data_IF_748878699357
#
_entry.id   IF_748878699357
#
_cell.length_a   1.000
_cell.length_b   1.000
_cell.length_c   1.000
_cell.angle_alpha   90.00
_cell.angle_beta   90.00
_cell.angle_gamma   90.00
#
_symmetry.space_group_name_H-M   'P 1'
#
loop_
_entity.id
_entity.type
_entity.pdbx_description
1 polymer ?
#
# COMPACT_ATOMS: atom_id res chain seq x y z
N UNK A 1 -12.04 6.68 19.97
CA UNK A 1 -11.61 5.37 18.55
C UNK A 1 -11.55 6.79 17.11
N UNK A 2 -10.33 6.65 16.28
CA UNK A 2 -10.36 7.15 15.03
C UNK A 2 -10.27 6.91 14.09
N UNK A 3 -10.92 5.97 13.29
CA UNK A 3 -11.01 5.18 12.28
C UNK A 3 -11.09 6.08 10.81
N UNK A 4 -10.62 5.64 9.80
CA UNK A 4 -10.34 6.31 8.93
C UNK A 4 -11.65 6.86 8.13
N UNK A 5 -11.39 8.43 8.11
CA UNK A 5 -12.61 9.11 7.18
C UNK A 5 -13.91 9.12 8.44
N UNK A 6 -13.39 8.86 9.91
CA UNK A 6 -13.79 9.72 10.97
C UNK A 6 -12.72 10.36 11.99
N UNK A 7 -12.03 11.31 11.61
CA UNK A 7 -11.16 12.00 12.04
C UNK A 7 -11.13 12.77 12.65
N UNK A 8 -12.59 13.19 12.93
CA UNK A 8 -13.49 14.92 12.97
C UNK A 8 -13.32 14.98 14.78
N UNK A 9 -13.13 13.64 15.73
CA UNK A 9 -12.94 14.15 17.13
C UNK A 9 -11.86 13.98 17.11
N UNK A 10 -11.14 13.55 16.90
CA UNK A 10 -9.40 13.15 16.85
C UNK A 10 -8.52 14.72 16.64
N UNK A 11 -9.17 15.34 15.58
CA UNK A 11 -8.79 16.64 15.14
C UNK A 11 -9.07 17.62 16.05
N UNK A 12 -11.13 17.83 16.62
CA UNK A 12 -11.34 18.33 17.44
C UNK A 12 -10.20 18.25 18.72
N UNK A 13 -10.02 17.14 19.14
CA UNK A 13 -9.15 17.41 20.63
C UNK A 13 -7.80 17.96 20.01
N UNK A 14 -7.18 17.55 18.44
CA UNK A 14 -5.60 17.99 18.90
C UNK A 14 -6.04 19.82 18.78
N UNK A 15 -6.98 20.27 17.94
CA UNK A 15 -7.27 21.93 17.82
C UNK A 15 -6.94 22.35 19.59
N UNK A 16 -8.48 21.53 20.26
CA UNK A 16 -8.57 21.89 21.59
C UNK A 16 -7.38 22.11 22.69
N UNK A 17 -6.46 21.13 22.12
CA UNK A 17 -5.34 20.87 22.81
C UNK A 17 -4.06 22.07 22.68
N UNK A 18 -3.84 22.45 21.60
CA UNK A 18 -3.56 23.56 20.66
C UNK A 18 -4.22 24.62 21.80
N UNK A 19 -5.24 25.24 21.08
CA UNK A 19 -5.72 25.86 21.79
C UNK A 19 -5.38 26.32 24.06
N UNK A 20 -5.97 25.10 23.80
CA UNK A 20 -5.34 25.38 25.33
C UNK A 20 -3.95 25.44 26.13
N UNK A 21 -3.02 25.24 24.84
CA UNK A 21 -1.76 25.85 25.36
C UNK A 21 -1.22 26.85 25.04
N UNK A 22 -2.57 27.65 24.02
CA UNK A 22 -1.79 29.17 23.31
C UNK A 22 -0.94 29.15 21.97
N UNK A 23 -0.79 27.51 21.60
CA UNK A 23 -0.07 27.38 20.35
C UNK A 23 -0.84 27.93 18.79
N UNK A 24 -0.26 28.47 18.23
CA UNK A 24 -1.12 28.49 16.63
C UNK A 24 -1.61 26.94 15.72
N UNK A 25 -2.55 26.90 15.07
CA UNK A 25 -2.66 26.06 14.38
C UNK A 25 -3.74 25.79 13.58
N UNK A 26 -3.57 25.28 12.32
CA UNK A 26 -4.58 25.20 11.02
C UNK A 26 -5.01 24.12 10.91
N UNK A 27 -6.40 23.69 10.34
CA UNK A 27 -7.31 22.50 10.22
C UNK A 27 -8.09 22.86 8.79
N UNK A 28 -7.04 21.87 7.98
CA UNK A 28 -7.86 21.85 6.22
C UNK A 28 -9.32 21.16 6.28
N UNK A 29 -9.71 21.14 5.08
CA UNK A 29 -11.08 20.52 5.33
C UNK A 29 -11.42 18.20 5.07
N UNK A 30 -9.73 18.06 5.25
CA UNK A 30 -9.92 16.58 5.33
C UNK A 30 -9.37 16.54 6.42
N UNK A 31 -9.09 17.71 7.75
CA UNK A 31 -9.41 17.31 8.93
C UNK A 31 -8.04 17.05 9.08
N UNK A 32 -7.01 17.54 7.94
CA UNK A 32 -5.41 17.14 8.57
C UNK A 32 -5.08 18.75 9.30
N UNK A 33 -4.62 18.68 10.18
CA UNK A 33 -3.89 19.66 11.39
C UNK A 33 -2.71 20.24 11.62
N UNK A 34 -2.32 21.11 11.16
CA UNK A 34 -1.25 21.36 11.56
C UNK A 34 -0.71 22.51 12.85
N UNK A 35 0.04 21.94 13.82
CA UNK A 35 0.44 22.95 15.09
C UNK A 35 1.97 23.26 15.02
N UNK A 36 1.74 24.73 15.71
CA UNK A 36 2.76 25.59 15.56
C UNK A 36 3.76 26.01 16.62
N UNK A 37 4.59 25.27 17.13
CA UNK A 37 5.66 25.87 18.38
C UNK A 37 6.56 26.72 18.52
N UNK A 38 6.59 27.76 18.91
CA UNK A 38 7.71 28.74 18.66
C UNK A 38 8.96 28.44 18.89
N UNK A 39 9.86 28.23 18.35
CA UNK A 39 11.58 28.04 18.76
C UNK A 39 11.65 28.67 20.77
N UNK A 40 12.44 27.69 21.33
CA UNK A 40 12.91 28.06 22.69
C UNK A 40 14.45 29.17 22.88
N UNK A 41 14.14 29.70 23.63
CA UNK A 41 15.58 30.80 23.64
C UNK A 41 16.73 30.20 23.15
N UNK A 42 17.14 30.95 22.29
CA UNK A 42 18.67 30.64 21.71
C UNK A 42 18.17 29.52 20.81
N UNK A 43 17.02 28.94 20.18
CA UNK A 43 16.79 27.86 18.79
C UNK A 43 16.16 28.76 17.71
N UNK A 44 15.85 30.12 18.29
CA UNK A 44 15.80 30.84 17.08
C UNK A 44 16.14 31.27 15.74
N UNK A 45 17.17 30.81 15.51
CA UNK A 45 18.03 30.71 14.18
C UNK A 45 18.34 29.47 13.73
N UNK A 46 18.08 28.32 14.15
CA UNK A 46 17.96 27.17 14.08
C UNK A 46 16.67 27.01 12.62
N UNK A 47 16.99 26.25 11.84
CA UNK A 47 15.95 25.51 11.11
C UNK A 47 14.39 25.07 11.63
N UNK A 48 13.15 25.15 10.93
CA UNK A 48 12.02 24.45 11.74
C UNK A 48 12.36 23.23 11.36
N UNK A 49 11.72 22.38 12.31
CA UNK A 49 11.87 20.92 12.50
C UNK A 49 9.66 20.69 11.88
N UNK A 50 9.68 19.87 11.10
CA UNK A 50 8.62 19.13 11.05
C UNK A 50 8.74 17.58 11.70
N UNK A 51 7.87 17.46 12.86
CA UNK A 51 6.71 16.09 13.22
C UNK A 51 5.93 16.03 12.46
N UNK A 52 5.72 14.26 11.80
CA UNK A 52 4.46 14.02 11.09
C UNK A 52 3.93 12.64 11.56
N UNK A 53 2.77 12.51 11.48
CA UNK A 53 2.26 10.65 12.02
C UNK A 53 0.91 11.40 11.48
N UNK A 54 0.10 9.94 11.19
CA UNK A 54 -1.16 10.30 11.01
C UNK A 54 -2.30 9.95 11.84
N UNK A 55 -2.87 10.35 12.27
CA UNK A 55 -4.51 10.27 13.42
C UNK A 55 -5.18 9.34 13.29
N UNK A 56 -5.53 8.29 12.11
CA UNK A 56 -6.70 7.79 11.70
C UNK A 56 -5.75 6.37 11.89
N UNK A 57 -6.90 5.61 12.28
CA UNK A 57 -5.98 3.85 12.88
C UNK A 57 -7.05 2.88 12.20
N UNK A 58 -6.64 1.91 11.91
CA UNK A 58 -7.45 0.63 11.35
C UNK A 58 -8.49 0.20 12.59
N UNK A 59 -9.76 -0.28 12.47
CA UNK A 59 -11.13 -0.74 13.09
C UNK A 59 -10.99 -2.25 12.94
N UNK A 60 -10.18 -2.92 13.70
CA UNK A 60 -10.02 -4.30 13.95
C UNK A 60 -10.54 -4.78 14.88
N UNK A 61 -11.12 -5.57 15.06
CA UNK A 61 -11.36 -6.64 16.24
C UNK A 61 -12.02 -8.14 16.61
N UNK A 62 -11.99 -8.70 17.62
CA UNK A 62 -12.32 -10.16 17.16
C UNK A 62 -13.14 -10.46 16.70
N UNK A 63 -13.33 -11.34 15.94
CA UNK A 63 -14.84 -11.76 15.89
C UNK A 63 -15.93 -12.08 16.68
N UNK A 64 -15.52 -12.44 17.76
CA UNK A 64 -16.61 -12.56 19.10
C UNK A 64 -16.61 -11.20 19.91
N UNK A 65 -16.17 -9.88 19.51
CA UNK A 65 -16.38 -8.84 20.21
C UNK A 65 -17.52 -8.23 19.76
N UNK A 66 -18.10 -7.62 20.83
CA UNK A 66 -19.50 -6.89 20.60
C UNK A 66 -18.88 -5.18 20.53
N UNK A 67 -17.87 -4.96 20.66
CA UNK A 67 -16.82 -3.46 21.04
C UNK A 67 -17.72 -2.75 19.60
N UNK A 68 -17.94 -1.58 20.38
CA UNK A 68 -18.67 -0.76 19.07
C UNK A 68 -17.58 1.01 19.13
N UNK A 69 -17.17 0.60 17.71
CA UNK A 69 -15.87 1.90 17.75
C UNK A 69 -16.64 3.33 17.37
N UNK A 70 -17.93 3.28 17.03
CA UNK A 70 -18.29 5.13 17.32
C UNK A 70 -18.35 5.62 18.65
N UNK A 71 -18.93 4.51 19.34
CA UNK A 71 -19.20 5.08 20.69
C UNK A 71 -18.19 4.63 21.86
N UNK A 72 -17.33 3.76 21.98
CA UNK A 72 -16.74 3.37 22.91
C UNK A 72 -15.15 3.64 22.83
N UNK A 73 -14.78 4.13 23.89
CA UNK A 73 -12.97 4.05 24.11
C UNK A 73 -12.67 2.75 23.90
N UNK A 74 -11.22 3.01 23.15
CA UNK A 74 -10.39 1.71 23.33
C UNK A 74 -10.00 1.05 24.81
N UNK A 75 -10.10 -0.54 25.41
CA UNK A 75 -9.61 -0.52 26.71
C UNK A 75 -8.36 -0.81 26.78
N UNK A 76 -7.27 0.00 26.63
CA UNK A 76 -6.09 -0.33 27.15
C UNK A 76 -5.73 -1.38 27.46
N UNK A 77 -4.90 -2.06 28.06
CA UNK A 77 -4.22 -3.20 29.37
C UNK A 77 -2.27 -2.94 29.25
N UNK A 78 -1.71 -3.15 29.68
CA UNK A 78 -0.40 -3.76 29.48
C UNK A 78 -0.03 -5.02 29.93
N UNK A 79 0.70 -5.97 29.12
CA UNK A 79 0.57 -7.24 29.38
C UNK A 79 2.20 -7.42 30.80
N UNK A 80 2.18 -8.57 31.01
CA UNK A 80 3.35 -8.45 31.98
C UNK A 80 5.05 -9.03 31.21
N UNK A 81 4.50 -9.09 30.06
CA UNK A 81 5.86 -8.67 29.38
C UNK A 81 6.12 -7.22 28.63
N UNK A 82 5.35 -6.30 29.22
CA UNK A 82 5.85 -5.51 28.41
C UNK A 82 5.10 -4.12 27.76
N UNK A 83 4.24 -5.13 27.30
CA UNK A 83 3.68 -4.22 25.69
C UNK A 83 2.40 -3.88 26.35
N UNK A 84 1.77 -2.32 25.49
CA UNK A 84 0.62 -1.96 25.66
C UNK A 84 0.10 -2.97 24.07
N UNK A 85 -1.50 -3.20 24.50
CA UNK A 85 -2.63 -3.38 23.63
C UNK A 85 -3.55 -3.56 23.94
N UNK A 86 -4.74 -3.38 22.93
CA UNK A 86 -6.15 -3.74 23.01
C UNK A 86 -6.60 -4.40 23.76
N UNK A 87 -8.04 -4.53 24.58
CA UNK A 87 -8.59 -6.00 25.18
C UNK A 87 -9.46 -6.99 23.92
N UNK A 88 -9.78 -6.40 22.78
CA UNK A 88 -10.46 -7.14 21.94
C UNK A 88 -10.37 -6.39 20.51
N UNK A 89 -8.97 -5.33 20.47
CA UNK A 89 -9.39 -4.70 19.22
C UNK A 89 -8.11 -3.95 18.76
N UNK A 90 -7.99 -3.73 17.57
CA UNK A 90 -6.50 -2.87 17.29
C UNK A 90 -6.47 -2.04 18.38
N UNK A 91 -5.35 -1.67 18.75
CA UNK A 91 -5.04 -0.58 19.91
C UNK A 91 -4.55 0.56 19.27
N UNK A 92 -4.09 0.78 17.91
CA UNK A 92 -4.13 2.13 17.39
C UNK A 92 -2.53 2.58 17.67
N UNK A 93 -1.18 1.76 17.14
CA UNK A 93 -0.01 2.02 18.08
C UNK A 93 0.35 2.35 16.68
N UNK A 94 -0.10 2.17 15.52
CA UNK A 94 -0.01 2.72 14.01
C UNK A 94 -0.99 3.84 14.10
N UNK A 95 -0.85 5.30 14.06
CA UNK A 95 0.53 5.72 14.44
C UNK A 95 -0.09 6.55 15.51
N UNK A 96 -0.64 6.24 16.46
CA UNK A 96 -0.65 6.80 17.59
C UNK A 96 0.13 6.96 18.49
N UNK A 97 1.71 6.43 18.66
CA UNK A 97 2.55 6.84 18.96
C UNK A 97 3.41 8.05 18.42
N UNK A 98 3.39 8.61 17.15
CA UNK A 98 3.52 9.46 16.51
C UNK A 98 2.66 10.87 17.36
N UNK A 99 1.37 10.20 17.28
CA UNK A 99 0.29 11.55 18.33
C UNK A 99 0.66 11.46 19.48
N UNK A 100 0.97 10.77 19.98
CA UNK A 100 1.41 10.75 21.34
C UNK A 100 2.58 11.89 21.56
N UNK A 101 3.63 11.33 20.86
CA UNK A 101 5.00 12.07 20.86
C UNK A 101 4.45 13.59 20.74
N UNK A 102 3.67 14.04 19.94
CA UNK A 102 3.82 15.52 19.25
C UNK A 102 3.17 16.19 20.07
N UNK A 103 1.66 15.37 20.87
CA UNK A 103 1.02 16.01 22.29
C UNK A 103 1.87 16.15 23.60
N UNK A 104 2.83 15.21 23.63
CA UNK A 104 3.74 15.47 24.34
C UNK A 104 4.54 16.68 24.36
N UNK A 105 5.30 16.21 23.02
CA UNK A 105 6.27 17.68 22.86
C UNK A 105 6.04 18.70 22.98
N UNK A 106 4.40 19.32 22.50
CA UNK A 106 4.02 20.34 22.27
C UNK A 106 3.65 21.21 23.31
N UNK A 107 3.42 19.61 25.12
CA UNK A 107 2.98 20.03 26.66
C UNK A 107 3.75 20.62 27.43
N UNK A 108 5.22 20.16 26.84
CA UNK A 108 6.49 20.12 27.17
C UNK A 108 6.79 21.62 27.41
N UNK A 109 7.12 22.25 28.71
CA UNK A 109 8.11 23.37 28.30
C UNK A 109 9.27 23.42 28.38
N UNK A 110 9.80 22.51 29.26
CA UNK A 110 11.71 22.31 29.38
C UNK A 110 12.12 21.90 28.31
N UNK A 111 11.78 21.25 27.11
CA UNK A 111 12.29 21.17 26.39
C UNK A 111 12.79 22.26 25.71
N UNK A 112 13.59 22.13 24.79
CA UNK A 112 15.15 22.84 23.88
C UNK A 112 14.72 22.88 22.28
N UNK A 113 14.10 23.15 21.82
CA UNK A 113 14.24 22.95 20.64
C UNK A 113 13.54 24.28 19.49
N UNK A 114 13.81 23.85 17.94
CA UNK A 114 13.93 25.19 16.86
C UNK A 114 12.39 24.97 17.02
N UNK A 115 11.86 25.86 15.95
CA UNK A 115 10.24 26.20 15.57
C UNK A 115 9.72 25.15 14.90
N UNK A 116 8.81 24.18 15.99
CA UNK A 116 8.25 22.94 15.18
C UNK A 116 6.96 23.34 14.68
N UNK A 117 6.84 22.49 13.58
CA UNK A 117 5.32 22.07 12.82
C UNK A 117 5.16 20.51 13.17
N UNK A 118 3.62 20.38 13.62
CA UNK A 118 3.62 18.92 14.55
C UNK A 118 2.37 18.73 13.35
N UNK A 119 2.42 18.14 12.32
CA UNK A 119 1.52 17.54 11.29
C UNK A 119 0.90 16.40 11.46
N UNK A 120 -0.48 16.74 11.76
CA UNK A 120 -0.93 15.12 12.40
C UNK A 120 -1.86 15.08 10.54
N UNK A 121 -1.78 14.02 10.05
CA UNK A 121 -2.92 13.90 8.95
C UNK A 121 -3.80 12.66 9.09
N UNK A 122 -4.92 12.66 8.30
CA UNK A 122 -6.06 11.95 8.01
C UNK A 122 -5.91 10.46 6.87
N UNK A 123 -6.88 9.53 7.11
CA UNK A 123 -6.97 8.77 6.10
C UNK A 123 -5.94 8.30 5.70
N UNK A 124 -4.84 8.24 6.41
CA UNK A 124 -3.43 7.40 5.73
C UNK A 124 -3.88 6.20 5.04
N UNK A 125 -4.21 4.93 6.26
CA UNK A 125 -4.47 3.55 5.97
C UNK A 125 -5.50 2.86 5.10
N UNK A 126 -6.32 4.00 4.35
CA UNK A 126 -7.13 3.60 3.19
C UNK A 126 -6.40 4.11 1.79
N UNK A 127 -5.23 4.51 1.64
CA UNK A 127 -4.89 5.29 0.65
C UNK A 127 -3.75 5.88 0.55
N UNK A 128 -3.13 7.14 1.77
CA UNK A 128 -2.69 8.71 2.29
C UNK A 128 -4.19 9.64 1.10
N UNK A 129 -5.21 9.30 1.43
CA UNK A 129 -6.24 10.13 1.51
C UNK A 129 -6.17 11.28 1.92
N UNK A 130 -5.94 11.36 2.83
CA UNK A 130 -5.89 13.09 3.61
C UNK A 130 -4.51 13.63 3.02
N UNK A 131 -3.38 13.13 3.19
CA UNK A 131 -2.23 14.07 2.78
C UNK A 131 -2.32 14.88 1.63
N UNK A 132 -3.12 13.63 0.71
CA UNK A 132 -3.34 14.53 -0.95
C UNK A 132 -3.85 15.77 -1.09
N UNK A 133 -4.62 16.17 0.51
CA UNK A 133 -5.26 16.95 0.28
C UNK A 133 -4.76 18.38 0.91
N UNK A 134 -3.64 18.05 1.40
CA UNK A 134 -2.81 18.89 2.24
C UNK A 134 -1.69 19.65 1.54
N UNK A 135 -2.17 21.21 2.12
CA UNK A 135 -1.36 22.14 1.54
C UNK A 135 0.05 22.42 2.03
N UNK A 136 0.66 21.87 1.28
CA UNK A 136 2.51 21.86 1.84
C UNK A 136 2.95 23.66 1.94
N UNK A 137 2.75 24.44 1.18
CA UNK A 137 2.62 26.17 1.31
C UNK A 137 2.58 26.97 2.25
N UNK A 138 2.07 26.00 3.16
CA UNK A 138 2.27 26.66 4.63
C UNK A 138 3.17 26.11 5.40
N UNK A 139 4.04 25.35 5.27
CA UNK A 139 5.33 24.80 5.91
C UNK A 139 6.41 25.62 5.28
N UNK A 140 7.53 25.55 6.42
CA UNK A 140 8.54 26.45 6.38
C UNK A 140 9.98 25.14 6.82
N UNK A 141 9.32 24.47 7.30
CA UNK A 141 10.05 23.20 7.89
C UNK A 141 11.23 22.86 6.73
N UNK A 142 12.89 22.50 7.11
CA UNK A 142 13.88 21.91 6.46
C UNK A 142 13.88 20.95 6.77
N UNK A 143 13.71 19.93 8.41
CA UNK A 143 14.22 19.15 8.78
C UNK A 143 13.05 18.11 9.01
N UNK A 144 12.36 17.04 8.90
CA UNK A 144 11.54 16.57 9.25
C UNK A 144 12.03 14.94 9.52
N UNK A 145 11.07 14.51 10.66
CA UNK A 145 11.03 13.41 11.45
C UNK A 145 9.35 12.62 11.24
N UNK A 146 9.45 11.87 10.55
CA UNK A 146 8.55 10.83 10.56
C UNK A 146 8.18 9.91 11.64
N UNK A 147 7.31 9.76 11.72
CA UNK A 147 7.32 8.76 13.12
C UNK A 147 6.34 7.22 12.39
N UNK A 148 5.71 7.41 11.41
CA UNK A 148 4.97 6.20 10.95
C UNK A 148 5.63 4.66 10.36
N UNK A 149 5.74 4.13 11.03
CA UNK A 149 6.63 2.65 11.22
C UNK A 149 6.68 1.61 12.01
N UNK A 150 7.50 0.80 12.37
CA UNK A 150 7.21 0.09 13.48
C UNK A 150 8.49 -1.06 13.66
N UNK A 151 9.53 -0.56 13.37
CA UNK A 151 10.79 -0.87 14.45
C UNK A 151 11.86 0.00 14.51
N UNK A 152 12.14 0.39 15.84
CA UNK A 152 13.05 1.03 16.67
C UNK A 152 14.56 1.09 15.50
N UNK A 153 15.06 1.99 15.62
CA UNK A 153 16.44 2.19 15.65
C UNK A 153 16.49 1.76 14.19
N UNK A 154 15.98 2.29 13.18
CA UNK A 154 15.73 1.82 11.69
C UNK A 154 15.68 3.31 11.57
N UNK A 155 16.14 3.54 9.96
CA UNK A 155 15.27 4.57 9.35
C UNK A 155 15.25 4.16 7.47
N UNK A 156 14.08 4.28 7.04
CA UNK A 156 13.19 4.01 5.85
C UNK A 156 13.82 5.29 4.93
N UNK A 157 14.87 4.65 4.38
CA UNK A 157 15.30 5.37 3.01
C UNK A 157 15.02 4.90 1.82
N UNK A 158 14.14 3.81 1.71
CA UNK A 158 13.17 3.96 0.24
C UNK A 158 11.84 3.19 0.48
N UNK A 159 10.96 3.66 0.02
CA UNK A 159 9.70 3.75 -0.34
C UNK A 159 8.91 3.27 -1.59
N UNK A 160 8.18 2.58 -1.71
CA UNK A 160 7.74 2.56 -2.83
C UNK A 160 6.12 3.93 -3.16
N UNK A 161 6.14 4.17 -4.18
CA UNK A 161 4.90 5.14 -4.78
C UNK A 161 4.30 3.83 -5.77
N UNK A 162 3.08 4.30 -6.47
CA UNK A 162 2.17 3.40 -6.96
C UNK A 162 0.91 4.46 -7.77
N UNK A 163 1.06 4.13 -9.08
CA UNK A 163 -0.27 4.53 -9.89
C UNK A 163 -1.33 3.16 -9.22
N UNK A 164 -2.53 3.82 -8.76
CA UNK A 164 -3.54 2.60 -9.04
C UNK A 164 -4.55 3.26 -9.84
N UNK A 165 -4.26 2.00 -11.11
CA UNK A 165 -5.23 2.55 -12.32
C UNK A 165 -6.58 1.17 -12.33
N UNK A 166 -7.42 1.83 -12.87
CA UNK A 166 -8.07 0.42 -13.69
C UNK A 166 -8.38 0.56 -15.50
N UNK A 167 -8.21 -0.49 -15.65
CA UNK A 167 -9.11 -0.76 -17.35
C UNK A 167 -10.72 -1.23 -17.00
N UNK A 168 -11.17 -0.46 -18.20
CA UNK A 168 -12.30 -1.06 -18.07
C UNK A 168 -12.75 -1.06 -19.66
N UNK A 169 -13.42 -2.38 -19.96
CA UNK A 169 -13.84 -2.54 -21.80
C UNK A 169 -15.14 -2.64 -21.58
N UNK A 170 -16.12 -1.92 -21.96
CA UNK A 170 -17.77 -1.87 -22.41
C UNK A 170 -17.46 -3.00 -23.41
N UNK A 171 -18.59 -3.43 -23.76
CA UNK A 171 -19.31 -4.69 -24.46
C UNK A 171 -20.49 -4.63 -24.51
N UNK A 172 -21.75 -5.51 -25.51
CA UNK A 172 -22.81 -5.96 -25.86
C UNK A 172 -22.58 -7.59 -26.00
N UNK A 173 -23.33 -8.67 -25.34
CA UNK A 173 -23.38 -9.83 -25.60
C UNK A 173 -23.79 -10.73 -26.59
N UNK A 174 -23.12 -11.47 -26.89
CA UNK A 174 -23.78 -11.99 -28.37
C UNK A 174 -24.07 -13.71 -27.84
N UNK A 175 -25.09 -13.79 -28.54
CA UNK A 175 -25.68 -15.37 -28.37
C UNK A 175 -25.34 -16.27 -29.45
N UNK A 176 -24.03 -17.33 -28.95
CA UNK A 176 -23.89 -18.33 -30.25
C UNK A 176 -24.31 -19.42 -30.32
N UNK A 177 -25.14 -19.58 -31.46
CA UNK A 177 -25.30 -21.05 -31.63
C UNK A 177 -24.61 -22.26 -31.48
N UNK A 178 -25.12 -23.29 -31.34
CA UNK A 178 -24.25 -24.43 -31.02
C UNK A 178 -23.11 -24.37 -30.96
N UNK A 179 -22.43 -23.33 -29.82
CA UNK A 179 -21.43 -23.46 -28.71
C UNK A 179 -21.95 -24.12 -27.17
N UNK A 180 -20.89 -24.74 -26.74
CA UNK A 180 -20.80 -25.26 -25.23
C UNK A 180 -19.84 -24.47 -24.64
N UNK A 181 -19.67 -24.31 -23.51
CA UNK A 181 -18.95 -23.68 -22.50
C UNK A 181 -17.81 -24.57 -21.93
N UNK A 182 -16.84 -23.73 -21.87
CA UNK A 182 -15.66 -24.76 -20.75
C UNK A 182 -15.19 -23.40 -19.62
N UNK A 183 -15.26 -24.05 -18.50
CA UNK A 183 -14.56 -22.91 -17.34
C UNK A 183 -13.44 -23.85 -17.34
N UNK A 184 -12.29 -22.97 -17.02
CA UNK A 184 -10.67 -22.83 -16.78
C UNK A 184 -10.73 -22.06 -15.57
N UNK A 185 -10.48 -23.19 -14.41
CA UNK A 185 -10.39 -22.22 -13.27
C UNK A 185 -8.73 -23.14 -12.80
N UNK A 186 -7.88 -21.64 -12.38
CA UNK A 186 -6.65 -22.10 -11.88
C UNK A 186 -6.76 -21.67 -10.58
N UNK A 187 -6.08 -22.48 -9.25
CA UNK A 187 -6.63 -22.16 -7.92
C UNK A 187 -4.83 -22.67 -6.89
N UNK A 188 -4.80 -23.00 -6.29
CA UNK A 188 -4.07 -23.26 -5.12
C UNK A 188 -2.37 -22.64 -5.10
N UNK A 189 -2.34 -21.44 -5.52
CA UNK A 189 -1.21 -20.94 -5.63
C UNK A 189 -1.20 -20.18 -4.24
N UNK A 190 0.00 -20.05 -3.73
CA UNK A 190 0.61 -19.38 -2.81
C UNK A 190 -0.05 -18.30 -2.13
N UNK A 191 0.00 -17.02 -2.99
CA UNK A 191 -0.22 -15.94 -2.91
C UNK A 191 0.45 -15.01 -1.43
N UNK A 192 0.46 -14.09 -1.83
CA UNK A 192 1.10 -12.62 -0.94
C UNK A 192 0.58 -11.40 -1.02
N UNK A 193 0.74 -10.35 -0.03
CA UNK A 193 0.66 -9.16 0.15
C UNK A 193 1.77 -8.50 -1.31
N UNK A 194 1.18 -7.46 -2.10
CA UNK A 194 1.84 -6.86 -3.01
C UNK A 194 3.11 -6.56 -2.92
N UNK A 195 2.99 -6.06 -1.83
CA UNK A 195 4.80 -5.65 -1.44
C UNK A 195 6.20 -6.37 -1.98
N UNK A 196 5.36 -8.17 -1.71
CA UNK A 196 6.53 -9.16 -1.52
C UNK A 196 6.45 -9.70 -3.24
N UNK A 197 6.90 -8.73 -4.15
CA UNK A 197 7.33 -8.91 -5.31
C UNK A 197 8.27 -9.89 -5.45
N UNK A 198 9.87 -10.01 -4.46
CA UNK A 198 10.53 -10.46 -4.41
C UNK A 198 10.73 -12.13 -4.06
N UNK A 199 9.22 -12.26 -3.75
CA UNK A 199 9.11 -13.79 -3.94
C UNK A 199 9.08 -14.58 -5.21
N UNK A 200 8.52 -13.91 -6.57
CA UNK A 200 8.50 -14.24 -7.49
C UNK A 200 7.24 -14.76 -7.67
N UNK A 201 5.93 -14.81 -7.27
CA UNK A 201 4.75 -15.57 -7.13
C UNK A 201 3.85 -15.95 -8.45
N UNK A 202 3.56 -16.61 -8.52
CA UNK A 202 2.68 -16.72 -9.65
C UNK A 202 1.07 -15.88 -9.56
N UNK A 203 0.61 -15.47 -10.71
CA UNK A 203 -0.54 -14.52 -10.89
C UNK A 203 -1.69 -15.36 -11.53
N UNK A 204 -2.43 -15.72 -10.52
CA UNK A 204 -3.59 -16.35 -11.08
C UNK A 204 -4.00 -16.05 -12.30
N UNK A 205 -4.75 -14.76 -12.50
CA UNK A 205 -5.48 -14.05 -13.80
C UNK A 205 -3.73 -14.12 -14.56
N UNK A 206 -2.83 -13.86 -15.11
CA UNK A 206 -1.67 -13.70 -15.91
C UNK A 206 -1.81 -15.75 -16.55
N UNK A 207 -2.05 -16.43 -15.15
CA UNK A 207 -2.16 -17.76 -15.77
C UNK A 207 -3.41 -18.40 -16.41
N UNK A 208 -4.43 -17.70 -15.93
CA UNK A 208 -5.83 -18.26 -17.03
C UNK A 208 -5.40 -17.80 -17.93
N UNK A 209 -5.44 -16.12 -18.39
CA UNK A 209 -5.24 -15.62 -20.12
C UNK A 209 -4.25 -16.42 -20.20
N UNK A 210 -3.02 -16.77 -19.87
CA UNK A 210 -2.07 -17.51 -20.77
C UNK A 210 -2.99 -19.12 -21.36
N UNK A 211 -3.47 -19.71 -20.45
CA UNK A 211 -4.31 -20.44 -21.10
C UNK A 211 -5.44 -20.54 -22.19
N UNK A 212 -6.18 -19.36 -21.59
CA UNK A 212 -7.07 -19.02 -23.10
C UNK A 212 -6.68 -18.37 -24.30
N UNK A 213 -5.10 -17.66 -23.79
CA UNK A 213 -4.69 -17.24 -25.09
C UNK A 213 -4.25 -18.33 -26.43
N UNK A 214 -3.95 -19.77 -25.30
CA UNK A 214 -3.32 -20.25 -26.32
C UNK A 214 -3.84 -21.29 -26.97
N UNK A 215 -5.18 -21.63 -26.17
CA UNK A 215 -6.54 -22.43 -26.76
C UNK A 215 -7.02 -21.52 -27.63
N UNK A 216 -6.99 -19.60 -28.03
CA UNK A 216 -7.39 -19.48 -28.88
C UNK A 216 -6.21 -19.52 -30.24
N UNK A 217 -5.35 -19.71 -29.77
CA UNK A 217 -4.18 -20.27 -31.08
C UNK A 217 -4.63 -21.11 -31.97
N UNK A 218 -5.64 -22.31 -31.10
CA UNK A 218 -5.68 -23.59 -31.66
C UNK A 218 -7.19 -24.23 -32.21
N UNK A 219 -8.12 -23.26 -30.94
CA UNK A 219 -9.26 -23.06 -31.73
C UNK A 219 -10.08 -22.04 -30.93
N UNK A 220 -10.93 -21.57 -32.11
CA UNK A 220 -11.87 -20.22 -32.34
C UNK A 220 -12.50 -20.58 -30.77
N UNK A 221 -12.47 -19.24 -30.26
CA UNK A 221 -13.65 -19.38 -28.69
C UNK A 221 -13.56 -18.39 -28.35
N UNK A 222 -14.76 -17.89 -27.96
CA UNK A 222 -14.92 -16.33 -27.28
C UNK A 222 -14.63 -16.37 -25.36
N UNK A 223 -14.65 -14.93 -25.39
CA UNK A 223 -14.50 -15.26 -23.61
C UNK A 223 -16.30 -14.29 -22.87
N UNK A 224 -16.50 -15.69 -22.55
CA UNK A 224 -18.54 -15.18 -21.37
C UNK A 224 -17.49 -14.40 -20.47
N UNK A 225 -16.30 -15.03 -19.29
CA UNK A 225 -16.05 -13.92 -18.52
C UNK A 225 -15.06 -13.81 -17.77
N UNK A 226 -14.04 -13.36 -17.43
CA UNK A 226 -12.77 -13.55 -16.57
C UNK A 226 -13.34 -12.89 -15.10
N UNK A 227 -12.73 -13.48 -13.92
CA UNK A 227 -12.87 -13.05 -12.74
C UNK A 227 -12.18 -13.94 -11.65
N UNK A 228 -11.31 -13.27 -10.96
CA UNK A 228 -10.64 -13.57 -9.76
C UNK A 228 -9.66 -12.39 -9.01
N UNK A 229 -9.06 -12.36 -7.70
CA UNK A 229 -8.02 -12.22 -7.44
C UNK A 229 -9.03 -11.00 -6.33
N UNK A 230 -8.25 -10.56 -5.23
CA UNK A 230 -8.64 -9.53 -4.83
C UNK A 230 -7.23 -8.17 -4.59
N UNK A 231 -7.70 -6.75 -4.29
CA UNK A 231 -7.16 -5.88 -4.39
C UNK A 231 -6.01 -6.20 -3.05
N UNK A 232 -4.82 -5.37 -3.33
CA UNK A 232 -3.46 -5.33 -2.25
C UNK A 232 -2.98 -6.92 -2.49
N UNK A 233 -3.39 -7.90 -2.88
CA UNK A 233 -2.74 -9.09 -3.06
C UNK A 233 -2.11 -9.61 -4.23
N UNK A 234 -1.48 -10.74 -4.68
CA UNK A 234 -0.81 -11.69 -5.86
C UNK A 234 -2.03 -12.94 -5.75
N UNK A 235 -3.01 -12.15 -7.08
CA UNK A 235 -3.90 -13.48 -7.32
C UNK A 235 -3.76 -14.93 -7.01
N UNK A 236 -4.39 -15.86 -6.03
CA UNK A 236 -4.29 -16.53 -5.65
C UNK A 236 -5.46 -17.76 -6.35
N UNK A 237 -6.40 -17.09 -7.20
CA UNK A 237 -7.35 -18.01 -7.86
C UNK A 237 -8.00 -16.95 -9.18
N UNK A 238 -7.94 -17.80 -9.89
CA UNK A 238 -8.92 -17.09 -11.48
C UNK A 238 -10.10 -18.21 -11.75
N UNK A 239 -11.13 -17.54 -12.36
CA UNK A 239 -11.67 -18.65 -13.48
C UNK A 239 -12.28 -17.88 -14.76
N UNK A 240 -11.67 -18.45 -15.69
CA UNK A 240 -12.21 -18.19 -17.32
C UNK A 240 -13.41 -18.42 -17.82
N UNK A 241 -14.33 -18.29 -18.59
CA UNK A 241 -15.17 -19.31 -18.90
C UNK A 241 -15.49 -19.11 -20.30
N UNK A 242 -15.14 -20.10 -21.72
CA UNK A 242 -15.28 -19.39 -22.90
C UNK A 242 -16.29 -20.16 -23.42
N UNK A 243 -16.53 -19.86 -24.37
CA UNK A 243 -17.74 -20.12 -25.16
C UNK A 243 -16.90 -20.86 -26.91
N UNK A 244 -16.52 -22.12 -27.00
CA UNK A 244 -16.51 -23.07 -28.26
C UNK A 244 -17.24 -24.10 -29.00
N UNK A 245 -16.95 -23.89 -30.16
CA UNK A 245 -17.65 -25.13 -30.49
C UNK A 245 -17.46 -26.77 -29.79
N UNK A 246 -18.57 -27.38 -29.76
CA UNK A 246 -18.17 -28.77 -29.24
C UNK A 246 -17.11 -29.60 -29.40
N UNK A 247 -17.69 -29.68 -30.84
CA UNK A 247 -15.72 -30.22 -31.43
C UNK A 247 -14.50 -30.13 -31.40
N UNK A 248 -14.35 -28.84 -30.78
CA UNK A 248 -13.10 -28.10 -30.14
C UNK A 248 -13.10 -28.62 -28.94
N UNK A 249 -13.49 -29.16 -28.25
CA UNK A 249 -14.08 -29.13 -26.37
C UNK A 249 -12.33 -29.91 -26.03
N UNK A 250 -12.07 -31.04 -26.62
CA UNK A 250 -10.99 -31.86 -26.22
C UNK A 250 -9.30 -31.57 -26.76
N UNK A 251 -9.81 -30.70 -27.78
CA UNK A 251 -8.20 -29.54 -27.91
C UNK A 251 -7.90 -28.19 -27.32
N UNK A 252 -9.36 -27.72 -26.43
CA UNK A 252 -9.00 -26.92 -25.81
C UNK A 252 -8.68 -27.28 -24.64
N UNK A 253 -9.19 -28.67 -23.75
CA UNK A 253 -8.53 -29.43 -22.38
C UNK A 253 -7.24 -29.51 -22.47
N UNK A 254 -6.69 -29.94 -23.44
CA UNK A 254 -5.35 -30.51 -24.16
C UNK A 254 -4.59 -29.49 -24.12
N UNK A 255 -4.51 -28.09 -24.40
CA UNK A 255 -3.86 -26.97 -24.44
C UNK A 255 -4.08 -26.37 -22.83
N UNK A 256 -5.20 -26.43 -22.24
CA UNK A 256 -5.06 -25.53 -21.09
C UNK A 256 -4.17 -26.70 -20.23
N UNK A 257 -4.33 -28.10 -20.30
CA UNK A 257 -3.30 -28.65 -19.68
C UNK A 257 -2.27 -28.76 -19.60
N UNK A 258 -1.68 -28.87 -21.06
CA UNK A 258 -0.27 -28.49 -21.25
C UNK A 258 0.51 -26.81 -21.11
N UNK A 259 -0.57 -26.22 -21.27
CA UNK A 259 -0.15 -24.51 -20.89
C UNK A 259 0.22 -24.81 -19.28
N UNK A 260 -0.62 -25.12 -18.25
CA UNK A 260 -0.92 -24.75 -16.80
C UNK A 260 0.58 -25.89 -16.71
N UNK A 261 0.37 -27.38 -17.12
CA UNK A 261 2.18 -27.99 -16.74
C UNK A 261 3.35 -27.20 -16.93
N UNK A 262 3.73 -26.32 -18.31
CA UNK A 262 4.38 -25.47 -18.05
C UNK A 262 4.40 -24.30 -17.29
N UNK A 263 3.40 -23.91 -16.76
CA UNK A 263 3.52 -22.34 -15.66
C UNK A 263 3.52 -23.46 -14.34
N UNK A 264 3.40 -24.30 -13.77
CA UNK A 264 3.80 -25.17 -12.88
C UNK A 264 5.30 -25.52 -13.15
N UNK A 265 5.99 -26.16 -13.60
CA UNK A 265 7.24 -26.20 -13.95
C UNK A 265 7.84 -24.72 -13.66
N UNK A 266 7.25 -23.69 -14.32
CA UNK A 266 8.15 -21.92 -14.27
C UNK A 266 8.14 -22.25 -12.82
N UNK A 267 7.12 -22.19 -11.86
CA UNK A 267 6.77 -22.17 -10.27
C UNK A 267 6.59 -23.13 -9.68
N UNK A 268 7.54 -23.91 -9.86
CA UNK A 268 7.45 -25.23 -9.25
C UNK A 268 7.93 -24.79 -7.84
N UNK A 269 8.80 -24.00 -6.86
CA UNK A 269 9.03 -24.02 -6.19
C UNK A 269 8.53 -22.57 -5.16
N UNK A 270 7.56 -21.66 -6.11
CA UNK A 270 7.15 -20.49 -5.12
C UNK A 270 5.40 -21.21 -4.99
N UNK A 271 5.08 -22.29 -6.12
CA UNK A 271 3.39 -21.92 -5.99
C UNK A 271 3.38 -24.48 -6.16
N UNK A 272 3.69 -24.28 -5.21
CA UNK A 272 4.07 -26.13 -5.99
C UNK A 272 2.40 -26.86 -5.52
N UNK A 273 1.20 -26.09 -5.20
CA UNK A 273 0.32 -26.61 -5.36
C UNK A 273 -0.60 -26.32 -6.14
N UNK A 274 -0.28 -25.26 -7.19
CA UNK A 274 -1.63 -24.82 -8.25
C UNK A 274 -1.93 -25.88 -9.02
N UNK A 275 -3.25 -25.91 -9.42
CA UNK A 275 -4.02 -26.41 -9.65
C UNK A 275 -5.31 -26.29 -10.67
N UNK A 276 -5.48 -26.68 -11.79
CA UNK A 276 -6.29 -26.74 -12.76
C UNK A 276 -7.81 -27.35 -12.64
N UNK A 277 -8.97 -26.97 -12.56
CA UNK A 277 -9.84 -27.34 -12.68
C UNK A 277 -10.53 -26.98 -13.47
N UNK A 278 -11.45 -27.93 -14.52
CA UNK A 278 -11.90 -27.77 -15.41
C UNK A 278 -13.70 -28.36 -15.68
N UNK A 279 -15.03 -27.86 -16.10
CA UNK A 279 -15.76 -27.94 -16.17
C UNK A 279 -16.28 -27.43 -17.54
N UNK A 280 -17.23 -28.10 -17.90
CA UNK A 280 -18.25 -28.01 -18.62
C UNK A 280 -19.53 -27.51 -19.10
N UNK A 281 -20.26 -27.50 -19.91
CA UNK A 281 -21.73 -26.72 -20.08
C UNK A 281 -22.23 -27.25 -21.39
N UNK A 282 -22.89 -27.84 -21.93
CA UNK A 282 -23.37 -28.32 -23.07
C UNK A 282 -24.18 -27.17 -24.31
N UNK A 283 -24.75 -25.91 -23.32
CA UNK A 283 -24.37 -24.87 -23.82
C UNK A 283 -23.93 -23.76 -23.64
N UNK A 284 -23.30 -22.88 -24.24
CA UNK A 284 -22.37 -21.14 -24.14
C UNK A 284 -23.92 -20.39 -23.22
N UNK A 285 -23.16 -19.59 -22.77
CA UNK A 285 -23.80 -18.48 -22.11
C UNK A 285 -23.65 -17.56 -22.90
N UNK A 286 -24.17 -16.16 -23.16
CA UNK A 286 -24.04 -15.19 -24.17
C UNK A 286 -22.63 -14.69 -23.91
N UNK A 287 -21.68 -14.49 -24.68
CA UNK A 287 -20.24 -14.42 -25.29
C UNK A 287 -19.95 -12.85 -25.33
N UNK A 288 -18.47 -12.48 -25.49
CA UNK A 288 -17.94 -11.25 -25.66
C UNK A 288 -18.16 -11.31 -27.27
N UNK A 289 -18.46 -9.99 -28.05
CA UNK A 289 -17.92 -10.02 -28.98
C UNK A 289 -16.05 -10.54 -29.67
N UNK A 290 -16.53 -11.34 -30.68
CA UNK A 290 -15.06 -11.56 -31.03
C UNK A 290 -13.79 -10.57 -30.97
N UNK A 291 -13.87 -9.32 -31.22
CA UNK A 291 -12.86 -8.40 -31.35
C UNK A 291 -13.05 -7.56 -30.13
N UNK A 292 -13.55 -7.84 -29.38
CA UNK A 292 -14.00 -7.71 -27.46
C UNK A 292 -12.82 -9.08 -26.81
N UNK A 293 -13.21 -10.07 -26.87
CA UNK A 293 -12.60 -10.85 -26.92
C UNK A 293 -10.85 -10.98 -27.16
N UNK A 294 -10.45 -10.89 -28.33
CA UNK A 294 -9.08 -10.68 -28.57
C UNK A 294 -8.47 -9.55 -28.25
N UNK A 295 -8.92 -8.28 -28.51
CA UNK A 295 -8.50 -7.23 -27.48
C UNK A 295 -8.35 -7.24 -25.90
N UNK A 296 -9.15 -7.91 -25.42
CA UNK A 296 -8.65 -8.08 -24.36
C UNK A 296 -7.84 -8.96 -23.09
N UNK A 297 -7.94 -10.63 -24.15
CA UNK A 297 -7.10 -11.24 -23.61
C UNK A 297 -5.84 -11.04 -24.37
N UNK A 298 -5.33 -10.46 -25.46
CA UNK A 298 -4.33 -9.70 -26.02
C UNK A 298 -3.91 -8.84 -24.95
N UNK A 299 -4.38 -7.68 -24.71
CA UNK A 299 -3.63 -6.60 -24.01
C UNK A 299 -3.21 -7.40 -22.37
N UNK A 300 -4.11 -8.52 -21.82
CA UNK A 300 -3.98 -8.79 -20.50
C UNK A 300 -2.57 -10.09 -20.47
N UNK A 301 -2.27 -10.27 -21.92
CA UNK A 301 -1.05 -10.88 -22.15
C UNK A 301 -0.11 -10.05 -22.39
N UNK A 302 -0.02 -9.49 -22.89
CA UNK A 302 1.28 -7.83 -23.12
C UNK A 302 1.70 -6.52 -21.36
N UNK A 303 0.44 -6.40 -20.83
CA UNK A 303 0.77 -5.87 -19.73
C UNK A 303 1.80 -6.84 -18.88
N UNK A 304 2.63 -6.51 -18.42
CA UNK A 304 3.40 -6.96 -17.58
C UNK A 304 2.85 -7.45 -16.03
N UNK A 305 3.60 -8.13 -15.39
CA UNK A 305 3.57 -8.48 -13.58
C UNK A 305 4.10 -9.04 -13.00
N UNK A 306 4.53 -8.51 -11.85
CA UNK A 306 5.62 -9.53 -10.75
C UNK A 306 6.76 -7.80 -10.94
N UNK A 307 7.74 -8.44 -10.79
CA UNK A 307 8.77 -7.83 -10.39
C UNK A 307 9.51 -7.13 -11.34
N UNK A 308 10.20 -5.76 -11.63
CA UNK A 308 10.77 -5.42 -12.45
C UNK A 308 12.12 -5.00 -12.11
N UNK A 309 12.56 -4.24 -11.02
CA UNK A 309 13.73 -4.24 -10.85
C UNK A 309 14.00 -4.46 -8.96
N UNK A 310 15.36 -4.61 -8.95
CA UNK A 310 15.69 -4.70 -7.23
C UNK A 310 16.67 -3.58 -6.95
N UNK A 311 16.90 -3.07 -5.74
CA UNK A 311 18.00 -2.21 -5.33
C UNK A 311 19.14 -2.57 -5.29
N UNK A 312 20.29 -1.91 -5.83
CA UNK A 312 21.57 -2.47 -5.50
C UNK A 312 22.29 -2.38 -4.23
N UNK A 313 21.28 -1.34 -3.34
CA UNK A 313 22.30 -0.85 -2.12
C UNK A 313 21.53 -1.98 -0.75
N UNK A 314 19.86 -2.35 -1.51
CA UNK A 314 19.36 -3.43 -0.62
C UNK A 314 18.86 -4.52 -1.25
N UNK A 315 19.77 -5.35 -0.84
CA UNK A 315 20.05 -6.61 -1.68
C UNK A 315 18.51 -7.24 -1.49
N UNK A 316 17.48 -7.83 -2.28
CA UNK A 316 16.41 -8.62 -2.76
C UNK A 316 15.45 -7.53 -2.24
N UNK A 317 15.61 -6.51 -2.23
CA UNK A 317 14.52 -5.30 -1.87
C UNK A 317 13.56 -4.86 -3.34
N UNK A 318 12.36 -5.29 -3.53
CA UNK A 318 12.11 -4.62 -5.00
C UNK A 318 11.80 -3.08 -4.89
N UNK A 319 12.51 -2.54 -6.10
CA UNK A 319 12.43 -1.02 -6.93
C UNK A 319 10.97 -0.82 -7.45
N UNK A 320 10.66 -1.62 -8.22
CA UNK A 320 9.85 -1.64 -9.35
C UNK A 320 9.14 -3.06 -9.92
N UNK A 321 7.92 -2.91 -9.16
CA UNK A 321 6.71 -4.11 -10.05
C UNK A 321 5.34 -3.49 -10.50
N UNK A 322 5.02 -4.29 -11.25
CA UNK A 322 3.52 -4.33 -11.72
C UNK A 322 2.44 -5.35 -11.28
N UNK A 323 1.63 -5.14 -10.61
CA UNK A 323 0.31 -5.75 -9.94
C UNK A 323 -0.78 -5.76 -11.13
N UNK A 324 -1.16 -7.41 -11.14
CA UNK A 324 -2.02 -7.25 -11.88
C UNK A 324 -3.15 -7.97 -10.64
N UNK A 325 -4.23 -6.87 -9.86
CA UNK A 325 -4.05 -7.60 -8.47
C UNK A 325 -6.33 -8.52 -8.48
N UNK A 326 -6.78 -7.75 -9.05
CA UNK A 326 -8.18 -8.07 -9.67
C UNK A 326 -8.63 -8.29 -11.34
N UNK A 327 -9.75 -9.14 -11.62
CA UNK A 327 -10.31 -8.88 -12.63
C UNK A 327 -11.69 -9.50 -12.38
N UNK A 328 -12.65 -8.48 -12.85
CA UNK A 328 -14.21 -8.88 -12.76
C UNK A 328 -15.26 -8.79 -14.46
N UNK A 329 -15.91 -9.67 -14.82
CA UNK A 329 -16.69 -9.62 -15.80
C UNK A 329 -18.62 -9.53 -15.18
N UNK A 330 -18.83 -7.99 -15.52
CA UNK A 330 -20.20 -8.26 -15.62
C UNK A 330 -21.23 -8.23 -17.41
N UNK A 331 -22.24 -7.71 -16.89
CA UNK A 331 -23.28 -8.20 -18.14
C UNK A 331 -22.89 -7.74 -19.35
N UNK A 332 -22.07 -6.35 -19.16
CA UNK A 332 -21.25 -5.31 -20.44
C UNK A 332 -20.45 -4.51 -20.36
N UNK A 333 -19.29 -5.38 -19.09
CA UNK A 333 -18.72 -4.96 -18.88
C UNK A 333 -17.20 -6.00 -18.46
N UNK A 334 -15.98 -5.05 -19.06
CA UNK A 334 -14.81 -6.32 -18.01
C UNK A 334 -13.77 -5.02 -17.82
N UNK A 335 -13.34 -5.71 -16.35
CA UNK A 335 -12.57 -4.63 -15.76
C UNK A 335 -11.50 -5.46 -14.78
N UNK A 336 -10.53 -4.70 -14.97
CA UNK A 336 -9.35 -5.22 -13.82
C UNK A 336 -8.50 -4.16 -13.38
N UNK A 337 -8.02 -4.17 -11.96
CA UNK A 337 -7.09 -3.16 -11.00
C UNK A 337 -5.68 -3.48 -11.58
N UNK A 338 -5.06 -2.54 -11.80
CA UNK A 338 -3.43 -2.82 -11.86
C UNK A 338 -2.95 -1.81 -11.08
N UNK A 339 -1.48 -1.99 -10.90
CA UNK A 339 -0.65 -0.92 -10.53
C UNK A 339 0.60 -1.06 -10.57
N UNK A 340 1.04 -0.04 -11.31
CA UNK A 340 2.37 0.08 -11.43
C UNK A 340 3.07 0.84 -10.54
N UNK A 341 4.50 0.18 -9.96
CA UNK A 341 4.80 0.90 -9.04
C UNK A 341 6.32 0.46 -8.63
N UNK A 342 6.61 1.88 -8.28
CA UNK A 342 8.29 2.45 -8.29
C UNK A 342 8.58 3.16 -6.98
N UNK A 343 10.08 3.20 -6.29
CA UNK A 343 10.49 3.74 -5.58
C UNK A 343 10.96 4.87 -5.96
N UNK A 344 10.89 5.34 -7.69
CA UNK A 344 11.44 6.05 -7.93
C UNK A 344 10.15 6.54 -9.10
N UNK A 345 10.21 7.70 -8.85
CA UNK A 345 8.76 8.53 -9.05
C UNK A 345 8.54 8.72 -10.80
N UNK A 346 9.86 9.15 -11.13
CA UNK A 346 9.76 9.56 -12.53
C UNK A 346 9.80 7.86 -13.39
N UNK A 347 9.67 6.59 -12.63
CA UNK A 347 10.14 5.53 -13.36
C UNK A 347 8.57 5.15 -12.81
N UNK A 348 8.36 5.07 -11.81
CA UNK A 348 6.46 4.84 -11.97
C UNK A 348 5.86 5.44 -12.81
N UNK A 349 5.65 6.94 -13.20
CA UNK A 349 5.02 7.56 -13.84
C UNK A 349 4.80 7.53 -15.79
N UNK A 350 6.39 7.13 -16.00
CA UNK A 350 7.00 5.76 -16.76
C UNK A 350 6.28 4.86 -17.09
N UNK A 351 5.97 4.27 -16.19
CA UNK A 351 5.09 2.54 -16.46
C UNK A 351 3.82 2.71 -16.72
N UNK A 352 3.00 3.91 -15.77
CA UNK A 352 1.94 4.09 -16.30
C UNK A 352 1.54 4.29 -17.38
N UNK A 353 2.19 5.55 -17.56
CA UNK A 353 2.22 5.87 -19.31
C UNK A 353 2.30 4.83 -20.50
N UNK A 354 2.87 3.92 -20.27
CA UNK A 354 3.32 2.53 -20.89
C UNK A 354 2.05 1.83 -20.76
N UNK A 355 1.25 1.35 -19.73
CA UNK A 355 0.03 1.05 -19.21
C UNK A 355 -0.95 1.87 -20.09
N UNK A 356 -1.27 2.85 -19.71
CA UNK A 356 -2.08 4.05 -20.68
C UNK A 356 -1.87 3.61 -22.40
N UNK A 357 -0.52 3.82 -22.96
CA UNK A 357 -0.51 3.48 -24.39
C UNK A 357 -1.26 2.12 -24.56
N UNK A 358 -0.82 1.13 -23.76
CA UNK A 358 -1.33 -0.31 -24.02
C UNK A 358 -2.89 -0.31 -24.28
N UNK A 359 -3.48 0.54 -23.04
CA UNK A 359 -4.98 0.70 -23.30
C UNK A 359 -5.53 1.09 -24.64
N UNK A 360 -4.99 2.43 -24.61
CA UNK A 360 -5.48 2.93 -26.32
C UNK A 360 -4.98 2.62 -27.42
N UNK A 361 -3.93 1.27 -27.57
CA UNK A 361 -4.18 0.88 -28.84
C UNK A 361 -4.75 -0.90 -28.84
N UNK A 362 -5.51 -1.15 -27.53
CA UNK A 362 -6.44 -2.28 -27.59
C UNK A 362 -7.99 -1.18 -27.12
N UNK A 363 -7.97 -0.13 -27.66
CA UNK A 363 -9.26 0.25 -27.57
C UNK A 363 -9.66 0.20 -26.10
N UNK A 364 -9.28 0.56 -24.92
CA UNK A 364 -9.95 0.06 -23.28
C UNK A 364 -9.76 1.03 -22.87
N UNK A 365 -10.74 1.54 -21.83
CA UNK A 365 -10.38 2.62 -20.83
C UNK A 365 -9.06 2.43 -20.04
N UNK A 366 -8.44 3.35 -19.36
CA UNK A 366 -7.39 3.51 -18.62
C UNK A 366 -7.89 4.58 -17.39
N UNK A 367 -8.04 4.70 -16.39
CA UNK A 367 -8.24 5.40 -15.50
C UNK A 367 -7.40 5.49 -14.40
N UNK A 368 -6.62 6.24 -13.98
CA UNK A 368 -5.73 6.67 -12.61
C UNK A 368 -6.66 6.79 -11.71
N UNK A 369 -7.04 6.24 -10.30
CA UNK A 369 -8.31 6.59 -9.34
C UNK A 369 -6.93 7.68 -8.44
N UNK A 370 -5.69 7.35 -7.86
CA UNK A 370 -5.09 7.90 -7.02
C UNK A 370 -3.62 8.06 -7.66
N UNK A 371 -2.45 8.19 -7.25
CA UNK A 371 -0.98 8.30 -7.43
C UNK A 371 -0.86 8.28 -5.63
N UNK A 372 0.22 7.56 -5.50
CA UNK A 372 1.33 7.94 -4.28
C UNK A 372 2.47 7.92 -4.46
N UNK A 373 3.39 8.70 -4.20
CA UNK A 373 4.47 8.64 -4.64
C UNK A 373 5.73 8.26 -3.51
N UNK A 374 6.39 7.46 -4.07
CA UNK A 374 7.64 6.98 -3.26
C UNK A 374 8.65 8.33 -2.83
N UNK A 375 9.81 7.46 -2.16
CA UNK A 375 10.94 8.17 -1.79
C UNK A 375 12.14 7.14 -1.95
N UNK A 376 13.31 7.72 -2.28
CA UNK A 376 14.60 7.60 -2.23
C UNK A 376 15.60 7.95 -1.84
N UNK A 377 15.93 8.12 -0.60
CA UNK A 377 16.83 9.58 0.10
C UNK A 377 18.11 8.18 0.28
N UNK A 378 19.18 9.11 0.53
CA UNK A 378 20.41 9.11 0.73
C UNK A 378 20.68 8.58 2.15
N UNK A 379 21.61 7.56 2.90
CA UNK A 379 22.13 7.88 4.49
C UNK A 379 23.04 9.08 4.67
N UNK A 380 22.93 9.28 5.58
CA UNK A 380 24.65 9.99 6.18
C UNK A 380 23.73 11.67 5.46
N UNK A 381 22.41 12.32 5.98
CA UNK A 381 22.59 13.59 5.75
C UNK A 381 22.55 14.27 6.84
N UNK A 382 22.47 15.42 7.50
CA UNK A 382 22.94 16.08 8.56
C UNK A 382 21.76 15.20 9.87
N UNK A 383 20.67 15.18 9.20
CA UNK A 383 19.69 14.97 10.44
C UNK A 383 19.70 13.46 10.74
N UNK A 384 20.11 12.64 9.50
CA UNK A 384 20.56 11.19 9.41
C UNK A 384 21.49 10.79 10.60
N UNK A 385 22.73 11.79 10.63
CA UNK A 385 23.81 11.69 11.34
C UNK A 385 23.45 12.39 12.64
N UNK A 386 22.61 13.31 12.39
CA UNK A 386 22.36 13.40 14.19
C UNK A 386 21.32 12.39 14.82
N UNK A 387 20.36 11.65 13.99
CA UNK A 387 19.88 10.38 14.80
C UNK A 387 20.85 9.58 14.95
N UNK A 388 21.61 9.04 14.12
CA UNK A 388 22.25 7.82 14.25
C UNK A 388 23.66 8.16 15.86
N UNK A 389 24.14 9.70 15.32
CA UNK A 389 25.08 9.47 16.75
C UNK A 389 24.04 9.43 17.96
N UNK A 390 22.72 10.05 18.58
CA UNK A 390 22.17 10.17 19.47
C UNK A 390 21.64 8.74 20.02
N UNK A 391 21.50 8.07 18.64
CA UNK A 391 20.83 6.35 19.24
C UNK A 391 21.53 6.06 19.37
N UNK A 392 23.03 5.95 18.59
CA UNK A 392 24.20 5.39 19.05
C UNK A 392 25.00 5.73 20.65
N UNK A 393 24.68 6.77 21.05
CA UNK A 393 25.03 7.30 22.51
C UNK A 393 24.00 6.76 23.59
N UNK A 394 22.71 6.09 23.16
CA UNK A 394 22.34 6.47 24.16
C UNK A 394 21.66 4.75 24.28
N UNK A 395 22.13 4.10 23.15
CA UNK A 395 21.57 2.26 22.89
C UNK A 395 23.02 1.56 22.75
N UNK A 396 24.21 1.74 22.38
CA UNK A 396 25.28 1.28 22.04
C UNK A 396 25.23 0.65 20.68
N UNK A 397 24.65 0.96 19.99
CA UNK A 397 24.25 0.82 18.51
C UNK A 397 23.96 0.98 17.03
N UNK A 398 24.42 1.91 15.92
CA UNK A 398 24.34 2.32 15.04
C UNK A 398 22.39 1.43 14.63
N UNK A 399 22.08 3.29 14.02
CA UNK A 399 20.58 2.96 13.15
C UNK A 399 20.96 2.43 12.10
N UNK A 400 19.64 1.66 11.73
CA UNK A 400 19.98 0.30 10.30
C UNK A 400 19.06 1.39 9.22
N UNK A 401 19.85 1.75 7.82
CA UNK A 401 18.44 1.89 7.16
C UNK A 401 18.04 0.84 6.51
N UNK A 402 17.00 0.81 5.87
CA UNK A 402 16.32 0.30 6.18
C UNK A 402 15.36 0.46 4.24
N UNK A 403 14.90 -0.57 3.48
CA UNK A 403 13.58 -0.26 2.37
C UNK A 403 12.18 -0.96 2.07
N UNK A 404 11.30 -0.42 1.70
CA UNK A 404 10.37 -1.05 1.62
C UNK A 404 9.49 -0.97 0.22
N UNK A 405 8.82 -1.85 0.23
CA UNK A 405 7.90 -2.12 -1.17
C UNK A 405 6.60 -1.31 -1.15
N UNK A 406 6.53 -0.76 -0.13
CA UNK A 406 4.93 0.08 0.13
C UNK A 406 5.05 1.23 0.22
N UNK A 407 3.99 2.13 -0.07
CA UNK A 407 3.93 3.86 -0.04
C UNK A 407 3.47 4.05 1.68
N UNK A 408 3.94 5.05 1.80
CA UNK A 408 3.59 5.85 3.02
C UNK A 408 3.79 7.83 2.67
N UNK A 409 3.41 8.50 3.51
CA UNK A 409 3.36 9.55 3.53
C UNK A 409 4.55 10.59 3.24
N UNK A 410 5.50 10.11 3.88
CA UNK A 410 6.81 10.66 3.49
C UNK A 410 7.00 10.98 1.99
N UNK A 411 6.70 10.20 1.06
CA UNK A 411 6.90 10.18 -0.77
C UNK A 411 6.35 11.93 -0.80
N UNK A 412 4.98 12.05 -0.20
CA UNK A 412 3.92 12.84 -0.54
C UNK A 412 4.86 14.61 -0.49
N UNK A 413 5.35 14.50 1.24
CA UNK A 413 6.15 15.72 1.48
C UNK A 413 7.61 16.07 0.51
N UNK A 414 8.27 14.81 0.47
CA UNK A 414 9.60 15.02 -0.44
C UNK A 414 9.21 15.54 -2.02
N UNK A 415 8.22 15.07 -2.27
CA UNK A 415 7.62 15.55 -3.76
C UNK A 415 7.34 17.28 -3.58
N UNK A 416 6.88 17.87 -2.94
CA UNK A 416 6.41 18.68 -2.89
C UNK A 416 7.08 20.22 -1.90
N UNK A 417 8.27 19.31 -1.28
CA UNK A 417 9.42 20.18 -0.18
C UNK A 417 10.70 19.48 -0.76
N UNK A 418 11.11 19.15 -1.67
CA UNK A 418 12.08 18.40 -1.89
C UNK A 418 13.48 19.11 -1.59
N UNK A 419 13.64 20.13 -0.43
CA UNK A 419 14.83 20.45 0.28
C UNK A 419 14.74 20.00 1.91
N UNK A 420 13.78 18.90 2.22
CA UNK A 420 13.93 18.34 3.37
C UNK A 420 14.52 17.29 3.88
N UNK A 421 15.50 17.64 4.66
CA UNK A 421 16.25 16.50 5.10
C UNK A 421 15.27 15.67 5.97
N UNK A 422 15.09 14.17 5.99
CA UNK A 422 14.28 13.24 6.61
C UNK A 422 14.86 12.30 7.12
N UNK A 423 14.06 11.65 8.12
CA UNK A 423 14.45 10.67 8.95
C UNK A 423 13.31 10.11 9.15
N UNK A 424 12.98 8.82 9.30
CA UNK A 424 12.10 8.16 9.93
C UNK A 424 12.50 7.33 11.93
N UNK A 425 11.83 8.13 12.55
CA UNK A 425 12.09 7.46 13.91
C UNK A 425 10.90 7.17 14.69
N UNK A 426 10.84 5.57 15.06
CA UNK A 426 9.50 5.02 15.60
C UNK A 426 9.73 3.68 16.40
N UNK A 427 8.93 3.83 17.31
CA UNK A 427 8.66 2.71 18.28
C UNK A 427 8.44 1.43 17.69
N UNK A 428 8.88 0.43 18.41
CA UNK A 428 8.77 -1.13 17.86
C UNK A 428 7.17 -1.39 18.22
N UNK A 429 6.20 -1.52 17.09
CA UNK A 429 5.14 -2.39 17.73
C UNK A 429 5.10 -3.73 16.63
N UNK A 430 4.19 -4.67 17.16
CA UNK A 430 3.94 -5.74 16.36
C UNK A 430 2.22 -5.91 16.05
N UNK A 431 1.95 -6.65 14.67
CA UNK A 431 0.92 -7.09 14.30
C UNK A 431 0.20 -5.73 14.13
N UNK A 432 0.58 -5.27 13.82
CA UNK A 432 -0.56 -3.88 13.62
C UNK A 432 -1.51 -4.16 12.64
N UNK A 433 -2.84 -3.65 12.42
CA UNK A 433 -3.94 -3.72 11.85
C UNK A 433 -4.68 -5.04 11.58
N UNK A 434 -4.27 -5.32 13.30
CA UNK A 434 -4.76 -6.63 13.93
C UNK A 434 -5.44 -6.56 15.60
N UNK A 435 -6.39 -6.97 16.03
CA UNK A 435 -7.33 -7.33 17.61
C UNK A 435 -5.54 -8.02 18.17
N UNK A 436 -4.23 -7.96 17.60
CA UNK A 436 -3.31 -8.43 18.33
C UNK A 436 -2.40 -7.75 18.32
N UNK A 437 -2.42 -6.50 17.84
CA UNK A 437 -1.67 -5.65 17.61
C UNK A 437 -1.13 -4.96 18.99
N UNK A 438 0.23 -5.04 19.26
CA UNK A 438 0.92 -4.35 20.61
C UNK A 438 2.36 -3.60 20.05
N UNK A 439 2.43 -2.48 21.27
CA UNK A 439 3.22 -1.62 20.97
C UNK A 439 4.31 -2.29 22.65
N UNK A 440 5.51 -1.81 22.12
CA UNK A 440 6.45 -1.97 23.11
C UNK A 440 6.77 -0.75 23.83
N UNK A 441 6.75 -0.65 25.28
CA UNK A 441 6.59 0.45 26.35
C UNK A 441 7.81 0.96 26.00
N UNK A 442 9.23 -0.33 26.60
CA UNK A 442 10.52 0.04 26.05
C UNK A 442 11.18 0.75 25.26
N UNK A 443 10.08 0.36 23.96
CA UNK A 443 11.15 0.97 22.67
C UNK A 443 10.25 2.41 22.87
N UNK A 444 9.10 2.39 22.99
CA UNK A 444 7.77 3.57 22.87
C UNK A 444 8.96 4.75 24.02
N UNK A 445 9.28 4.58 25.04
CA UNK A 445 10.44 5.83 25.94
C UNK A 445 11.61 5.88 25.18
N UNK A 446 12.50 4.44 24.90
CA UNK A 446 13.61 5.46 24.24
C UNK A 446 13.87 6.04 22.76
N UNK A 447 12.61 5.30 22.23
CA UNK A 447 12.73 6.39 20.94
C UNK A 447 12.08 8.31 21.30
N UNK A 448 11.02 8.13 22.53
CA UNK A 448 10.83 9.22 22.71
C UNK A 448 12.15 10.41 23.41
N UNK A 449 12.84 9.33 24.01
CA UNK A 449 14.03 10.14 24.36
C UNK A 449 15.20 10.59 23.41
N UNK A 450 14.94 9.74 22.13
CA UNK A 450 15.82 9.94 21.03
C UNK A 450 15.07 10.94 20.37
N UNK A 451 14.05 11.26 19.90
CA UNK A 451 13.32 12.03 19.36
C UNK A 451 13.81 13.80 20.25
N UNK A 452 13.45 13.55 21.56
CA UNK A 452 13.87 15.06 22.63
C UNK A 452 15.36 15.14 22.25
N UNK A 453 16.17 14.53 22.31
CA UNK A 453 17.92 15.01 22.22
C UNK A 453 18.22 15.71 20.65
N UNK A 454 17.19 15.33 19.92
CA UNK A 454 17.15 15.13 18.56
C UNK A 454 17.10 16.46 18.02
N UNK A 455 15.88 16.65 18.91
CA UNK A 455 15.53 18.28 18.65
C UNK A 455 16.29 19.34 19.70
N UNK A 456 16.84 18.74 20.51
CA UNK A 456 17.61 19.44 20.96
C UNK A 456 19.66 19.89 20.17
N UNK A 457 19.69 18.73 19.21
CA UNK A 457 20.76 18.86 18.62
C UNK A 457 20.77 19.89 17.16
N UNK A 458 19.48 19.60 17.00
CA UNK A 458 19.11 20.02 15.25
C UNK A 458 18.68 21.47 15.56
#
# INVERSE_FOLDING_TARGET
PRGSFKEEKIADFVCSFAENLGLEYTRDSANNVVVRKPATPGYEAHEVVMLQGHMDMIWNKRPDSTFDFEHEGIKLKVTDDGYLMAEETTCGSDDGVAVAYMLAILQDKSLKHPELECVFTTAEEPGLYGVQKFDCSQLKARKYVSMDGNLEGTSLLIAAGAANARFTKRFQREVLKDAAELAIQVHGLTGAHVQFQERQLANAIKTVVRIVYYIRKEVPCRLISLNGGSQTTIPVDCTARIALALEHMDKAREVAQRVLEEVKFEHKESDPNMTLSLSEKAHASPAMPEDVTDKVVTLLRLLPAGLVDTSLVFPGLPISSFSLETIETTDSSIGWFYRPTSAITSKMLDMDEQSRLLAQLFDVEYHVENYFYGHNVEAGTPLYNVFDQVWFEQNGEHIRPIGAHYGNEIGFFLRNMPWLDMILLVATHYQAHTPDEKLDIASFDRCYRCLVEILRRV
#
